data_IF_928776196045
#
_entry.id   IF_928776196045
#
_cell.length_a   1.000
_cell.length_b   1.000
_cell.length_c   1.000
_cell.angle_alpha   90.00
_cell.angle_beta   90.00
_cell.angle_gamma   90.00
#
_symmetry.space_group_name_H-M   'P 1'
#
loop_
_entity.id
_entity.type
_entity.pdbx_description
1 polymer ?
#
# COMPACT_ATOMS: atom_id res chain seq x y z
N UNK A 1 -7.52 20.30 -29.64
CA UNK A 1 -6.77 19.40 -28.56
C UNK A 1 -6.66 17.82 -28.73
N UNK A 2 -6.05 17.52 -29.37
CA UNK A 2 -5.33 16.17 -29.70
C UNK A 2 -5.96 14.96 -29.43
N UNK A 3 -6.49 13.96 -30.04
CA UNK A 3 -7.54 12.86 -29.22
C UNK A 3 -6.31 11.75 -29.09
N UNK A 4 -4.89 12.32 -29.16
CA UNK A 4 -3.98 10.95 -28.80
C UNK A 4 -3.86 11.05 -27.22
N UNK A 5 -3.71 12.14 -26.73
CA UNK A 5 -3.13 13.06 -24.92
C UNK A 5 -4.63 12.92 -24.40
N UNK A 6 -5.54 12.52 -25.38
CA UNK A 6 -6.87 11.98 -23.78
C UNK A 6 -6.62 10.50 -23.41
N UNK A 7 -6.20 9.85 -24.77
CA UNK A 7 -6.04 7.97 -24.33
C UNK A 7 -5.12 8.32 -23.31
N UNK A 8 -3.89 9.08 -23.25
CA UNK A 8 -2.44 8.40 -22.62
C UNK A 8 -2.88 9.21 -21.34
N UNK A 9 -3.67 9.72 -21.09
CA UNK A 9 -4.24 10.28 -19.74
C UNK A 9 -5.44 9.55 -18.64
N UNK A 10 -6.41 8.69 -19.57
CA UNK A 10 -6.79 7.35 -18.98
C UNK A 10 -6.31 6.02 -19.26
N UNK A 11 -5.02 5.84 -19.87
CA UNK A 11 -4.69 4.29 -19.91
C UNK A 11 -3.87 4.75 -18.21
N UNK A 12 -3.22 5.68 -18.24
CA UNK A 12 -2.18 6.35 -16.92
C UNK A 12 -2.87 6.35 -15.78
N UNK A 13 -4.20 7.24 -15.37
CA UNK A 13 -5.47 6.72 -14.58
C UNK A 13 -5.70 5.26 -14.28
N UNK A 14 -6.37 4.74 -15.23
CA UNK A 14 -6.66 3.66 -14.87
C UNK A 14 -5.42 2.34 -14.22
N UNK A 15 -3.83 3.01 -14.71
CA UNK A 15 -2.67 2.20 -14.15
C UNK A 15 -2.72 2.37 -13.01
N UNK A 16 -2.70 3.53 -12.42
CA UNK A 16 -2.40 4.26 -11.24
C UNK A 16 -3.75 3.20 -10.51
N UNK A 17 -4.96 3.63 -11.10
CA UNK A 17 -6.13 2.86 -9.94
C UNK A 17 -5.39 1.51 -9.40
N UNK A 18 -5.46 0.83 -10.55
CA UNK A 18 -5.09 -0.46 -10.46
C UNK A 18 -4.15 -0.96 -9.61
N UNK A 19 -2.72 -0.19 -9.33
CA UNK A 19 -1.75 -0.47 -8.53
C UNK A 19 -2.62 0.33 -7.14
N UNK A 20 -3.42 1.16 -6.83
CA UNK A 20 -3.68 1.54 -5.73
C UNK A 20 -4.55 0.35 -5.02
N UNK A 21 -5.29 0.04 -5.66
CA UNK A 21 -6.35 -1.08 -5.55
C UNK A 21 -4.97 -2.14 -5.47
N UNK A 22 -4.91 -2.74 -5.39
CA UNK A 22 -3.38 -3.67 -5.73
C UNK A 22 -3.29 -3.56 -4.23
N UNK A 23 -2.04 -2.43 -4.21
CA UNK A 23 -1.65 -2.11 -2.66
C UNK A 23 -2.25 -2.36 -1.76
N UNK A 24 -3.99 -1.67 -1.76
CA UNK A 24 -4.61 -2.18 -0.93
C UNK A 24 -5.21 -3.09 -0.44
N UNK A 25 -4.86 -3.84 -1.28
CA UNK A 25 -5.43 -5.49 -0.81
C UNK A 25 -3.98 -6.28 -0.46
N UNK A 26 -2.88 -5.71 -0.64
CA UNK A 26 -1.73 -6.31 0.45
C UNK A 26 -1.81 -5.81 2.04
N UNK A 27 -1.96 -4.48 1.74
CA UNK A 27 -2.21 -3.75 3.24
C UNK A 27 -3.49 -4.86 3.65
N UNK A 28 -4.80 -4.97 3.23
CA UNK A 28 -5.73 -5.92 3.48
C UNK A 28 -5.13 -7.43 4.29
N UNK A 29 -4.40 -8.06 3.13
CA UNK A 29 -3.86 -9.07 3.94
C UNK A 29 -2.70 -9.82 4.92
N UNK A 30 -2.03 -8.48 5.19
CA UNK A 30 -1.42 -8.39 6.19
C UNK A 30 -1.87 -8.30 7.41
N UNK A 31 -3.18 -7.93 7.44
CA UNK A 31 -3.42 -7.32 8.64
C UNK A 31 -3.29 -5.81 9.30
N UNK A 32 -2.86 -5.27 7.96
CA UNK A 32 -2.40 -3.77 8.74
C UNK A 32 -3.37 -3.05 8.36
N UNK A 33 -4.80 -3.39 7.93
CA UNK A 33 -5.90 -2.37 7.89
C UNK A 33 -6.37 -2.23 9.44
N UNK A 34 -6.15 -3.66 9.85
CA UNK A 34 -7.15 -3.43 11.54
C UNK A 34 -6.58 -3.40 12.63
N UNK A 35 -4.16 -3.23 12.00
CA UNK A 35 -4.04 -2.79 13.17
C UNK A 35 -3.81 -1.21 13.31
N UNK A 36 -4.17 -0.57 12.12
CA UNK A 36 -4.39 1.04 12.24
C UNK A 36 -5.89 1.61 12.18
N UNK A 37 -6.66 0.90 12.47
CA UNK A 37 -8.11 1.16 12.22
C UNK A 37 -8.52 1.74 11.28
N UNK A 38 -8.25 1.47 10.07
CA UNK A 38 -8.57 1.72 8.91
C UNK A 38 -9.37 1.03 7.86
N UNK A 39 -10.48 1.43 7.29
CA UNK A 39 -11.70 0.62 6.56
C UNK A 39 -11.47 1.15 5.33
N UNK A 40 -12.35 0.33 4.51
CA UNK A 40 -12.38 0.68 2.98
C UNK A 40 -13.17 1.62 2.92
N UNK A 41 -13.06 3.05 1.93
CA UNK A 41 -13.73 3.75 1.70
C UNK A 41 -13.41 5.14 2.90
N UNK A 42 -12.63 5.04 3.54
CA UNK A 42 -11.96 6.34 4.58
C UNK A 42 -11.72 7.02 3.70
N UNK A 43 -12.10 8.32 3.91
CA UNK A 43 -11.48 9.50 3.45
C UNK A 43 -9.83 9.33 4.85
N UNK A 44 -9.05 9.20 4.15
CA UNK A 44 -7.59 9.42 5.12
C UNK A 44 -7.04 10.48 5.11
N UNK A 45 -7.82 11.20 4.02
CA UNK A 45 -7.21 12.94 3.94
C UNK A 45 -7.63 14.19 4.72
N UNK A 46 -8.90 13.64 4.96
CA UNK A 46 -10.04 14.70 5.82
C UNK A 46 -10.29 14.01 7.19
N UNK A 47 -10.32 13.02 7.57
CA UNK A 47 -10.67 12.54 8.66
C UNK A 47 -9.94 12.81 9.85
N UNK A 48 -9.81 13.91 10.63
CA UNK A 48 -9.37 14.32 11.53
C UNK A 48 -8.87 13.14 12.90
N UNK A 49 -10.25 12.09 13.18
CA UNK A 49 -9.95 11.56 13.98
C UNK A 49 -8.97 10.55 13.97
N UNK A 50 -8.81 9.43 12.17
CA UNK A 50 -8.10 9.14 12.00
C UNK A 50 -5.85 9.54 11.23
N UNK A 51 -6.03 10.72 11.89
CA UNK A 51 -4.94 11.14 11.78
C UNK A 51 -3.72 11.02 12.09
N UNK A 52 -3.49 10.41 13.61
CA UNK A 52 -3.00 9.83 14.38
C UNK A 52 -2.16 8.55 13.55
N UNK A 53 -3.09 7.20 13.20
CA UNK A 53 -3.46 6.44 12.61
C UNK A 53 -2.61 6.45 11.58
N UNK A 54 -2.89 7.67 10.25
CA UNK A 54 -2.03 8.07 9.06
C UNK A 54 -0.31 8.08 9.47
N UNK A 55 -0.07 9.18 10.60
CA UNK A 55 1.04 9.09 10.56
C UNK A 55 1.68 8.04 11.25
N UNK A 56 1.37 7.09 11.94
CA UNK A 56 1.11 5.66 12.23
C UNK A 56 1.73 5.10 10.93
N UNK A 57 1.07 4.86 10.31
CA UNK A 57 1.22 4.31 9.12
C UNK A 57 2.48 5.06 8.14
N UNK A 58 2.43 6.01 8.02
CA UNK A 58 3.47 6.62 7.29
C UNK A 58 4.83 6.39 7.93
N UNK A 59 5.28 6.62 9.23
CA UNK A 59 6.52 5.95 10.23
C UNK A 59 6.38 4.43 9.97
N UNK A 60 5.43 3.77 10.28
CA UNK A 60 6.13 1.89 9.69
C UNK A 60 6.43 1.93 8.55
N UNK A 61 6.01 2.45 7.60
CA UNK A 61 6.59 2.80 6.32
C UNK A 61 8.11 3.42 5.77
N UNK A 62 8.17 4.09 6.50
CA UNK A 62 9.46 4.50 6.61
C UNK A 62 10.60 3.73 7.33
N UNK A 63 10.44 3.26 8.58
CA UNK A 63 10.97 2.33 9.18
C UNK A 63 11.59 1.06 8.33
N UNK A 64 10.04 0.67 8.10
CA UNK A 64 10.40 -0.76 7.01
C UNK A 64 11.20 -0.25 5.83
N UNK A 65 11.72 0.74 4.90
CA UNK A 65 12.47 1.62 3.80
C UNK A 65 13.79 1.65 4.45
N UNK A 66 14.02 1.92 6.07
CA UNK A 66 15.32 1.84 6.63
C UNK A 66 16.07 0.50 6.36
N UNK A 67 15.05 -0.42 7.31
CA UNK A 67 15.50 -1.70 7.83
C UNK A 67 16.34 -2.82 6.47
N UNK A 68 15.11 -2.37 5.07
CA UNK A 68 15.36 -2.98 4.00
C UNK A 68 17.15 -2.12 3.27
N UNK A 69 17.04 -1.08 3.69
CA UNK A 69 18.65 -0.16 3.49
C UNK A 69 19.66 -0.91 4.49
N UNK A 70 19.30 -0.96 5.64
CA UNK A 70 20.43 -1.66 6.15
C UNK A 70 20.99 -3.01 6.36
N UNK A 71 20.51 -3.88 5.02
CA UNK A 71 19.95 -5.11 4.95
C UNK A 71 20.07 -5.78 6.16
N UNK A 72 19.43 -5.41 7.34
CA UNK A 72 18.33 -5.72 8.24
C UNK A 72 17.23 -6.92 7.91
N UNK A 73 16.48 -6.58 6.80
CA UNK A 73 16.07 -7.41 6.06
C UNK A 73 16.13 -7.63 4.62
N UNK A 74 16.32 -9.42 4.56
CA UNK A 74 16.75 -10.01 3.06
C UNK A 74 15.28 -10.00 2.29
N UNK A 75 15.21 -9.10 0.97
CA UNK A 75 14.29 -9.35 0.58
C UNK A 75 13.39 -10.41 0.25
N UNK A 76 14.68 -11.48 -0.16
CA UNK A 76 14.42 -13.14 -0.44
C UNK A 76 13.42 -13.85 0.74
N UNK A 77 14.10 -13.34 2.28
CA UNK A 77 13.21 -13.93 3.39
C UNK A 77 11.70 -12.95 3.46
N UNK A 78 11.46 -12.33 3.06
CA UNK A 78 10.06 -11.58 3.61
C UNK A 78 9.56 -12.01 1.54
N UNK A 79 10.07 -12.11 0.92
CA UNK A 79 9.29 -13.29 -0.15
C UNK A 79 9.27 -14.29 -0.21
N UNK A 80 9.65 -15.10 0.84
CA UNK A 80 9.40 -16.35 0.82
C UNK A 80 8.67 -16.50 2.33
N UNK A 81 8.35 -15.74 3.17
CA UNK A 81 6.99 -15.39 3.87
C UNK A 81 5.87 -15.18 3.30
N UNK A 82 5.85 -13.97 2.42
CA UNK A 82 4.47 -13.52 1.51
C UNK A 82 4.30 -14.65 0.97
N UNK A 83 5.15 -15.76 0.07
CA UNK A 83 4.98 -16.63 -0.66
C UNK A 83 4.42 -18.13 0.35
N UNK A 84 4.72 -18.27 1.27
CA UNK A 84 3.93 -18.92 2.06
C UNK A 84 2.53 -18.77 2.77
N UNK A 85 2.38 -17.08 3.31
CA UNK A 85 0.84 -16.80 3.07
C UNK A 85 0.25 -17.11 1.94
N UNK A 86 0.51 -17.00 0.94
CA UNK A 86 -0.26 -16.85 -0.21
C UNK A 86 -0.46 -18.83 -0.25
N UNK A 87 -0.23 -19.50 0.12
CA UNK A 87 0.22 -21.11 0.02
C UNK A 87 -0.90 -21.12 1.16
N UNK A 88 -0.75 -21.23 2.20
CA UNK A 88 -1.44 -21.58 3.83
C UNK A 88 -3.57 -20.94 3.36
N UNK A 89 -4.12 -20.54 2.01
CA UNK A 89 -4.81 -19.77 1.81
C UNK A 89 -5.63 -20.45 1.11
#
# INVERSE_FOLDING_TARGET
>A
MNQENYHSHTSLRRARTRTLIQLRGLFEKSGLMETFDVQAGDNLQENLEKKENIFAILGGLIELKEMMGSQEFHIDLLTNKGAEFFRKK
#
